data_IF_932792797267
#
_entry.id   IF_932792797267
#
_cell.length_a   1.000
_cell.length_b   1.000
_cell.length_c   1.000
_cell.angle_alpha   90.00
_cell.angle_beta   90.00
_cell.angle_gamma   90.00
#
_symmetry.space_group_name_H-M   'P 1'
#
loop_
_entity.id
_entity.type
_entity.pdbx_description
1 polymer ?
#
# COMPACT_ATOMS: atom_id res chain seq x y z
N UNK A 1 -18.99 68.13 -5.27
CA UNK A 1 -18.08 68.15 -4.58
C UNK A 1 -18.44 66.47 -3.37
N UNK A 2 -17.63 65.66 -3.27
CA UNK A 2 -17.51 64.80 -1.91
C UNK A 2 -18.44 63.97 -0.92
N UNK A 3 -18.78 62.56 -1.02
CA UNK A 3 -18.22 61.83 -0.45
C UNK A 3 -18.88 60.89 0.14
N UNK A 4 -18.19 59.45 -0.38
CA UNK A 4 -18.55 58.49 1.02
C UNK A 4 -19.27 57.49 0.71
N UNK A 5 -19.40 56.84 -0.21
CA UNK A 5 -19.98 54.67 -0.33
C UNK A 5 -19.64 54.56 0.81
N UNK A 6 -20.29 54.42 1.68
CA UNK A 6 -20.07 53.25 3.15
C UNK A 6 -20.01 51.82 2.69
N UNK A 7 -19.11 51.17 2.55
CA UNK A 7 -18.32 50.20 2.24
C UNK A 7 -17.72 49.24 3.26
N UNK A 8 -17.85 49.08 4.76
CA UNK A 8 -17.61 48.38 5.75
C UNK A 8 -18.38 47.29 6.08
N UNK A 9 -19.70 47.21 5.62
CA UNK A 9 -20.17 46.02 5.76
C UNK A 9 -20.07 44.41 5.20
N UNK A 10 -19.68 44.99 4.02
CA UNK A 10 -20.01 43.82 2.68
C UNK A 10 -18.71 43.34 2.63
N UNK A 11 -17.60 44.26 3.28
CA UNK A 11 -15.99 43.67 2.83
C UNK A 11 -15.70 42.20 3.78
N UNK A 12 -16.74 42.38 5.03
CA UNK A 12 -16.16 41.11 6.55
C UNK A 12 -16.87 40.16 6.09
N UNK A 13 -18.04 40.00 5.19
CA UNK A 13 -18.99 38.59 5.14
C UNK A 13 -18.47 37.55 4.16
N UNK A 14 -17.22 38.45 3.34
CA UNK A 14 -16.12 37.57 2.28
C UNK A 14 -14.87 37.26 2.58
N UNK A 15 -14.42 37.75 3.64
CA UNK A 15 -13.15 37.14 4.36
C UNK A 15 -13.37 36.27 5.01
N UNK A 16 -14.55 35.74 5.45
CA UNK A 16 -14.72 35.10 6.44
C UNK A 16 -15.24 33.31 5.93
N UNK A 17 -15.68 33.19 4.47
CA UNK A 17 -15.82 32.46 3.47
C UNK A 17 -14.77 31.79 3.36
N UNK A 18 -13.64 32.35 2.86
CA UNK A 18 -12.54 32.26 2.22
C UNK A 18 -11.04 31.86 3.50
N UNK A 19 -11.40 31.73 5.01
CA UNK A 19 -9.96 30.96 5.54
C UNK A 19 -11.29 29.85 6.40
N UNK A 20 -11.70 28.95 4.98
CA UNK A 20 -11.94 27.64 6.07
C UNK A 20 -11.58 26.54 4.97
N UNK A 21 -10.77 27.17 3.62
CA UNK A 21 -10.45 26.23 2.89
C UNK A 21 -8.64 26.18 2.42
N UNK A 22 -8.25 25.24 2.67
CA UNK A 22 -6.55 24.82 2.40
C UNK A 22 -6.04 24.72 3.90
N UNK A 23 -6.69 23.78 4.64
CA UNK A 23 -5.63 22.82 5.46
C UNK A 23 -5.55 21.66 4.17
N UNK A 24 -4.81 21.51 3.58
CA UNK A 24 -4.37 20.29 2.79
C UNK A 24 -3.87 19.42 3.66
N UNK A 25 -5.35 18.43 4.17
CA UNK A 25 -4.59 17.26 5.23
C UNK A 25 -3.79 16.63 4.49
N UNK A 26 -2.48 16.57 4.56
CA UNK A 26 -1.39 15.32 4.51
C UNK A 26 -2.05 14.38 4.36
N UNK A 27 -2.90 13.50 3.38
CA UNK A 27 -3.12 12.16 3.40
C UNK A 27 -2.26 11.69 3.19
N UNK A 28 -2.01 10.86 5.06
CA UNK A 28 -1.46 10.23 4.92
C UNK A 28 -1.30 8.72 3.80
N UNK A 29 -0.15 8.46 3.15
CA UNK A 29 -0.34 7.63 2.25
C UNK A 29 -0.97 6.00 2.67
N UNK A 30 -1.70 4.87 2.12
CA UNK A 30 -2.68 4.02 2.65
C UNK A 30 -1.30 2.96 3.10
N UNK A 31 -1.54 2.32 4.07
CA UNK A 31 -0.96 1.38 4.47
C UNK A 31 -0.96 0.23 3.49
N UNK A 32 0.42 -0.90 2.85
CA UNK A 32 0.34 -1.15 2.01
C UNK A 32 -0.89 -2.67 2.46
N UNK A 33 -0.64 -2.96 3.62
CA UNK A 33 -2.33 -3.84 4.08
C UNK A 33 -2.99 -3.59 3.59
N UNK A 34 -3.67 -2.11 3.69
CA UNK A 34 -5.19 -1.88 3.51
C UNK A 34 -5.33 -1.78 1.90
N UNK A 35 -4.54 -1.88 1.20
CA UNK A 35 -4.36 -2.10 -0.30
C UNK A 35 -4.06 -3.16 -0.60
N UNK A 36 -3.37 -4.06 -0.07
CA UNK A 36 -3.34 -5.53 -0.34
C UNK A 36 -4.78 -6.26 -0.13
N UNK A 37 -5.46 -5.69 0.48
CA UNK A 37 -6.88 -6.37 0.92
C UNK A 37 -8.03 -5.63 0.02
N UNK A 38 -7.78 -4.62 -0.66
CA UNK A 38 -8.40 -3.98 -1.21
C UNK A 38 -8.24 -5.03 -2.86
N UNK A 39 -6.88 -5.05 -3.04
CA UNK A 39 -6.72 -6.26 -4.19
C UNK A 39 -6.77 -7.88 -4.11
N UNK A 40 -7.05 -7.75 -3.23
CA UNK A 40 -7.57 -9.42 -2.12
C UNK A 40 -9.19 -9.16 -2.53
N UNK A 41 -9.97 -8.42 -2.26
CA UNK A 41 -11.59 -8.49 -2.58
C UNK A 41 -12.11 -8.38 -3.60
N UNK A 42 -11.03 -7.68 -4.47
CA UNK A 42 -11.15 -7.34 -6.48
C UNK A 42 -11.50 -8.51 -6.49
N UNK A 43 -9.65 -9.61 -6.65
CA UNK A 43 -9.69 -10.71 -7.28
C UNK A 43 -11.14 -11.94 -6.31
N UNK A 44 -11.41 -12.20 -5.14
CA UNK A 44 -12.34 -12.47 -5.39
C UNK A 44 -13.62 -12.23 -5.68
N UNK A 45 -13.91 -11.40 -6.06
CA UNK A 45 -14.84 -11.01 -7.45
C UNK A 45 -14.86 -11.60 -8.03
N UNK A 46 -13.79 -11.78 -9.18
CA UNK A 46 -13.48 -11.68 -10.13
C UNK A 46 -12.66 -13.09 -10.64
N UNK A 47 -11.88 -13.71 -9.77
CA UNK A 47 -11.17 -14.94 -9.97
C UNK A 47 -12.19 -15.98 -9.59
N UNK A 48 -12.74 -15.85 -8.08
CA UNK A 48 -13.05 -16.88 -7.82
C UNK A 48 -14.63 -17.53 -7.37
N UNK A 49 -15.43 -16.65 -8.68
CA UNK A 49 -16.53 -17.13 -9.72
C UNK A 49 -16.28 -18.89 -9.71
N UNK A 50 -17.85 -19.38 -9.89
CA UNK A 50 -18.01 -20.86 -9.64
C UNK A 50 -17.04 -21.66 -10.64
N UNK A 51 -16.67 -22.53 -9.47
CA UNK A 51 -15.42 -23.70 -10.04
C UNK A 51 -13.88 -23.52 -9.76
N UNK A 52 -13.65 -22.85 -9.73
CA UNK A 52 -12.25 -21.99 -9.26
C UNK A 52 -11.86 -22.18 -7.72
N UNK A 53 -10.78 -23.02 -7.50
CA UNK A 53 -10.43 -23.16 -6.17
C UNK A 53 -9.05 -22.57 -5.95
N UNK A 54 -8.47 -21.29 -5.17
CA UNK A 54 -7.34 -21.46 -4.66
C UNK A 54 -6.02 -22.53 -4.56
N UNK A 55 -5.32 -22.54 -5.48
CA UNK A 55 -3.47 -23.60 -5.15
C UNK A 55 -3.46 -23.13 -3.24
N UNK A 56 -3.55 -24.52 -2.93
CA UNK A 56 -2.86 -24.54 -1.59
C UNK A 56 -1.15 -24.38 -1.68
N UNK A 57 -1.08 -23.48 -0.01
CA UNK A 57 -0.07 -22.59 0.24
C UNK A 57 1.27 -23.52 -0.24
N UNK A 58 2.03 -23.56 -1.12
CA UNK A 58 3.13 -23.89 -1.24
C UNK A 58 4.27 -24.20 0.02
N UNK A 59 5.00 -25.27 0.01
CA UNK A 59 6.03 -25.23 0.81
C UNK A 59 7.44 -24.22 0.78
N UNK A 60 8.46 -24.24 2.10
CA UNK A 60 8.74 -22.64 1.77
C UNK A 60 10.11 -22.98 1.19
N UNK A 61 10.73 -24.39 0.07
CA UNK A 61 11.60 -24.34 -0.96
C UNK A 61 10.68 -23.61 -1.88
N UNK A 62 9.96 -24.31 -2.20
CA UNK A 62 9.44 -23.99 -3.51
C UNK A 62 8.47 -21.95 -3.60
N UNK A 63 8.12 -21.37 -2.20
CA UNK A 63 8.34 -19.97 -1.78
C UNK A 63 9.51 -19.07 -2.20
N UNK A 64 10.51 -19.74 -1.33
CA UNK A 64 11.75 -19.01 -1.75
C UNK A 64 12.32 -18.68 -3.43
N UNK A 65 11.69 -19.66 -3.85
CA UNK A 65 12.50 -19.75 -5.38
C UNK A 65 11.54 -18.82 -6.44
N UNK A 66 10.59 -19.26 -5.98
CA UNK A 66 9.14 -17.98 -6.77
C UNK A 66 9.31 -16.98 -6.46
N UNK A 67 9.68 -16.43 -5.08
CA UNK A 67 9.62 -15.17 -4.71
C UNK A 67 11.19 -14.31 -5.25
N UNK A 68 11.89 -14.90 -4.97
CA UNK A 68 13.03 -14.47 -6.34
C UNK A 68 13.42 -14.48 -7.70
N UNK A 69 12.58 -15.26 -8.55
CA UNK A 69 12.46 -15.32 -9.74
C UNK A 69 11.18 -14.03 -10.00
N UNK A 70 10.32 -13.83 -9.26
CA UNK A 70 9.23 -12.77 -9.65
C UNK A 70 9.64 -11.79 -9.19
N UNK A 71 10.56 -11.37 -8.33
CA UNK A 71 10.84 -9.94 -7.82
C UNK A 71 12.51 -9.73 -8.40
N UNK A 72 12.70 -10.25 -8.24
CA UNK A 72 14.32 -10.12 -8.46
C UNK A 72 15.14 -10.72 -9.83
N UNK A 73 14.20 -11.70 -10.49
CA UNK A 73 14.59 -12.18 -12.15
C UNK A 73 15.53 -13.08 -11.73
N UNK A 74 16.27 -13.70 -10.67
CA UNK A 74 17.05 -14.60 -10.68
C UNK A 74 17.06 -15.82 -9.99
N UNK A 75 18.01 -16.93 -9.69
CA UNK A 75 17.42 -17.78 -8.76
C UNK A 75 18.23 -17.03 -7.29
N UNK A 76 17.88 -17.72 -6.07
CA UNK A 76 18.56 -17.26 -4.73
C UNK A 76 19.95 -18.16 -5.02
N UNK A 77 20.88 -17.28 -4.43
CA UNK A 77 22.08 -18.02 -4.10
C UNK A 77 22.18 -19.03 -2.79
N UNK A 78 23.29 -19.63 -2.61
CA UNK A 78 23.16 -20.99 -1.66
C UNK A 78 22.87 -20.18 -0.09
N UNK A 79 23.73 -19.07 0.10
CA UNK A 79 23.62 -19.04 1.23
C UNK A 79 22.11 -18.52 1.82
N UNK A 80 21.07 -17.58 0.51
CA UNK A 80 20.09 -17.26 1.21
C UNK A 80 19.08 -18.29 1.26
N UNK A 81 19.00 -19.50 0.44
CA UNK A 81 18.56 -20.81 0.78
C UNK A 81 19.01 -21.23 2.15
N UNK A 82 20.20 -21.48 2.57
CA UNK A 82 20.32 -21.43 3.82
C UNK A 82 19.80 -21.31 4.91
N UNK A 83 20.86 -20.06 4.64
CA UNK A 83 19.35 -18.83 5.83
C UNK A 83 18.07 -18.90 6.26
N UNK A 84 17.29 -18.61 5.31
CA UNK A 84 15.40 -19.05 4.59
C UNK A 84 15.28 -20.32 5.51
N UNK A 85 15.84 -21.41 5.11
CA UNK A 85 15.86 -23.05 5.52
C UNK A 85 16.14 -23.05 6.84
N UNK A 86 16.89 -22.50 7.47
CA UNK A 86 16.92 -23.06 9.15
C UNK A 86 16.26 -21.82 9.80
N UNK A 87 15.98 -20.59 9.05
CA UNK A 87 15.28 -19.47 9.97
C UNK A 87 13.82 -20.65 10.13
N UNK A 88 13.37 -20.32 11.55
CA UNK A 88 12.15 -21.03 12.28
C UNK A 88 11.34 -19.83 12.67
N UNK A 89 11.28 -18.58 12.07
CA UNK A 89 10.30 -17.39 12.68
C UNK A 89 9.53 -17.57 11.95
N UNK A 90 8.10 -17.46 12.80
CA UNK A 90 6.45 -17.78 11.98
C UNK A 90 6.24 -16.59 10.74
N UNK A 91 7.10 -15.84 10.95
CA UNK A 91 7.13 -14.10 9.67
C UNK A 91 8.27 -14.69 9.12
N UNK A 92 8.68 -15.41 8.45
CA UNK A 92 10.07 -15.33 7.88
C UNK A 92 9.88 -15.14 6.41
N UNK A 93 8.69 -15.64 5.79
CA UNK A 93 8.14 -14.59 4.79
C UNK A 93 8.09 -13.55 4.27
N UNK A 94 7.65 -13.23 5.53
CA UNK A 94 6.72 -11.55 5.21
C UNK A 94 8.33 -10.68 5.59
N UNK A 95 9.37 -11.28 6.19
CA UNK A 95 10.84 -11.15 6.54
C UNK A 95 11.64 -11.05 5.04
N UNK A 96 11.70 -12.10 4.52
CA UNK A 96 12.26 -11.93 2.73
C UNK A 96 11.71 -10.82 1.68
N UNK A 97 10.06 -10.85 1.99
CA UNK A 97 9.80 -10.28 1.08
C UNK A 97 9.72 -8.92 1.15
N UNK A 98 9.75 -8.29 2.22
CA UNK A 98 9.95 -7.10 3.23
C UNK A 98 11.89 -6.66 2.71
N UNK A 99 12.91 -7.53 2.85
CA UNK A 99 14.17 -7.73 2.19
C UNK A 99 14.07 -7.49 0.64
N UNK A 100 13.98 -8.44 0.42
CA UNK A 100 13.66 -7.90 -1.53
C UNK A 100 12.85 -6.67 -1.80
N UNK A 101 12.66 -6.08 -0.91
CA UNK A 101 11.78 -4.63 -2.25
C UNK A 101 11.78 -3.48 -1.20
N UNK A 102 13.40 -3.78 -0.62
CA UNK A 102 13.85 -2.56 0.48
C UNK A 102 14.99 -1.41 -0.17
N UNK A 103 14.71 -1.32 -1.73
CA UNK A 103 15.46 -0.46 -2.06
C UNK A 103 14.76 0.87 -2.12
#
# INVERSE_FOLDING_TARGET
MRRFRSWPKVAILVGLLFFFGHGAANAAKPQAVDVARQIDESLAKEVLVEGVSIAPRCDDATFLRRTWLDVVGDIPAPEHVIAFTLDKSPDKREHLVRDLLAD
#
